data_IF_566195934849
#
_entry.id   IF_566195934849
#
_cell.length_a   1.000
_cell.length_b   1.000
_cell.length_c   1.000
_cell.angle_alpha   90.00
_cell.angle_beta   90.00
_cell.angle_gamma   90.00
#
_symmetry.space_group_name_H-M   'P 1'
#
loop_
_entity.id
_entity.type
_entity.pdbx_description
1 polymer ?
#
# COMPACT_ATOMS: atom_id res chain seq x y z
N UNK A 1 1.62 22.62 68.44
CA UNK A 1 2.94 23.23 67.67
C UNK A 1 2.74 23.17 66.67
N UNK A 2 2.56 24.66 65.95
CA UNK A 2 2.43 25.51 64.53
C UNK A 2 3.59 25.25 64.16
N UNK A 3 3.69 24.99 62.44
CA UNK A 3 5.03 25.70 61.75
C UNK A 3 4.45 26.75 60.99
N UNK A 4 5.74 27.73 60.88
CA UNK A 4 5.66 28.77 59.90
C UNK A 4 5.24 28.68 58.70
N UNK A 5 5.10 29.94 58.36
CA UNK A 5 4.88 30.13 56.63
C UNK A 5 5.83 30.17 55.95
N UNK A 6 5.33 30.03 54.58
CA UNK A 6 5.87 30.19 53.86
C UNK A 6 6.52 31.38 52.53
N UNK A 7 7.67 31.80 52.39
CA UNK A 7 8.20 32.86 52.32
C UNK A 7 8.13 32.25 50.52
N UNK A 8 7.69 33.45 50.33
CA UNK A 8 7.21 33.95 48.79
C UNK A 8 8.82 33.63 48.01
N UNK A 9 9.39 32.99 47.01
CA UNK A 9 10.37 33.09 46.20
C UNK A 9 10.11 33.39 44.50
N UNK A 10 10.25 34.39 44.02
CA UNK A 10 10.22 34.75 42.53
C UNK A 10 10.74 34.43 42.11
N UNK A 11 10.45 34.03 40.69
CA UNK A 11 12.02 33.48 39.49
C UNK A 11 12.18 34.47 39.33
N UNK A 12 13.37 34.90 38.90
CA UNK A 12 14.03 35.70 38.55
C UNK A 12 14.12 34.89 36.64
N UNK A 13 13.94 35.65 35.84
CA UNK A 13 13.86 35.23 34.41
C UNK A 13 15.57 35.91 33.96
N UNK A 14 15.87 35.27 33.28
CA UNK A 14 17.50 35.79 33.00
C UNK A 14 17.26 35.68 31.84
N UNK A 15 17.05 36.77 30.45
CA UNK A 15 17.02 37.23 30.01
C UNK A 15 18.45 37.33 29.27
N UNK A 16 18.80 36.28 28.50
CA UNK A 16 19.90 35.29 27.52
C UNK A 16 19.81 36.43 26.31
N UNK A 17 20.33 38.16 26.00
CA UNK A 17 20.21 38.48 24.98
C UNK A 17 21.59 37.81 24.19
N UNK A 18 21.14 37.60 23.05
CA UNK A 18 22.44 37.54 21.56
C UNK A 18 22.55 38.48 21.46
N UNK A 19 24.06 38.88 20.93
CA UNK A 19 24.16 40.41 19.91
C UNK A 19 24.17 39.81 18.69
N UNK A 20 23.63 40.70 18.27
CA UNK A 20 23.25 40.75 17.13
C UNK A 20 24.47 41.07 16.06
N UNK A 21 25.23 40.49 15.59
CA UNK A 21 26.32 40.52 14.66
C UNK A 21 25.38 40.54 13.19
N UNK A 22 25.94 41.41 12.35
CA UNK A 22 25.31 42.02 11.56
C UNK A 22 25.14 40.54 9.90
N UNK A 23 23.83 40.10 10.26
CA UNK A 23 23.65 39.38 8.53
C UNK A 23 23.09 40.28 7.82
N UNK A 24 24.00 40.99 6.80
CA UNK A 24 23.32 41.42 5.20
C UNK A 24 22.11 41.34 4.89
N UNK A 25 21.18 42.36 5.43
CA UNK A 25 19.35 41.98 4.73
C UNK A 25 19.82 41.87 3.14
N UNK A 26 19.52 40.80 2.21
CA UNK A 26 18.78 40.32 1.61
C UNK A 26 17.67 41.10 1.49
N UNK A 27 17.38 42.34 0.68
CA UNK A 27 15.96 42.73 0.74
C UNK A 27 14.93 42.02 0.29
N UNK A 28 13.97 42.31 1.20
CA UNK A 28 12.64 41.64 1.53
C UNK A 28 11.92 40.90 0.33
N UNK A 29 12.38 42.29 -1.11
CA UNK A 29 11.45 42.23 -2.72
C UNK A 29 12.58 41.53 -2.90
N UNK A 30 13.53 41.08 -2.84
CA UNK A 30 13.93 40.48 -4.11
C UNK A 30 13.87 38.70 -3.40
N UNK A 31 13.71 38.47 -2.17
CA UNK A 31 13.39 36.79 -1.99
C UNK A 31 12.13 36.97 -2.51
N UNK A 32 10.91 38.09 -2.12
CA UNK A 32 9.36 37.64 -2.49
C UNK A 32 9.68 37.33 -4.14
N UNK A 33 10.66 38.14 -4.76
CA UNK A 33 10.45 38.23 -6.74
C UNK A 33 10.80 36.74 -6.46
N UNK A 34 12.47 36.23 -6.32
CA UNK A 34 12.45 35.10 -6.40
C UNK A 34 11.74 33.52 -5.85
N UNK A 35 10.74 34.18 -4.57
CA UNK A 35 9.85 32.64 -4.87
C UNK A 35 8.65 33.34 -5.66
N UNK A 36 7.93 34.32 -6.00
CA UNK A 36 7.30 34.51 -7.15
C UNK A 36 7.42 33.93 -8.98
N UNK A 37 8.61 33.58 -8.64
CA UNK A 37 8.61 33.07 -10.10
C UNK A 37 9.41 31.44 -9.68
N UNK A 38 8.92 30.58 -8.73
CA UNK A 38 8.61 29.75 -8.76
C UNK A 38 7.27 29.39 -8.54
N UNK A 39 6.29 30.52 -8.97
CA UNK A 39 4.56 29.68 -8.99
C UNK A 39 4.09 29.87 -9.77
N UNK A 40 4.96 29.65 -11.07
CA UNK A 40 4.36 29.57 -12.79
C UNK A 40 4.35 27.95 -12.76
N UNK A 41 4.59 26.72 -12.26
CA UNK A 41 4.90 25.85 -12.46
C UNK A 41 5.10 24.70 -11.32
N UNK A 42 4.47 23.71 -11.40
CA UNK A 42 4.40 22.80 -10.29
C UNK A 42 5.84 22.48 -9.60
N UNK A 43 5.32 23.27 -8.53
CA UNK A 43 6.60 23.21 -7.18
C UNK A 43 6.89 21.44 -7.24
N UNK A 44 7.79 21.28 -7.70
CA UNK A 44 8.11 19.57 -7.26
C UNK A 44 8.84 20.54 -6.07
N UNK A 45 9.04 19.79 -4.87
CA UNK A 45 10.05 20.06 -3.83
C UNK A 45 11.64 19.81 -4.17
N UNK A 46 13.02 20.70 -4.35
CA UNK A 46 14.02 20.80 -4.61
C UNK A 46 14.76 19.35 -4.88
N UNK A 47 14.25 18.79 -3.64
CA UNK A 47 14.81 17.25 -2.80
C UNK A 47 13.95 16.04 -3.97
N UNK A 48 12.69 16.14 -4.62
CA UNK A 48 12.52 15.00 -5.10
C UNK A 48 13.00 15.17 -6.77
N UNK A 49 13.21 16.01 -7.40
CA UNK A 49 14.39 16.67 -8.46
C UNK A 49 15.62 15.90 -8.21
N UNK A 50 16.28 15.99 -6.89
CA UNK A 50 17.67 15.65 -6.95
C UNK A 50 17.89 13.85 -6.92
N UNK A 51 17.25 13.44 -6.67
CA UNK A 51 17.16 11.67 -6.70
C UNK A 51 16.80 11.39 -8.16
N UNK A 52 16.13 11.74 -9.02
CA UNK A 52 16.14 11.27 -10.33
C UNK A 52 17.05 11.41 -10.98
N UNK A 53 18.44 12.38 -11.16
CA UNK A 53 19.41 12.50 -11.60
C UNK A 53 20.30 11.36 -11.34
N UNK A 54 20.74 10.25 -10.39
CA UNK A 54 21.32 9.38 -10.59
C UNK A 54 20.44 8.16 -11.33
N UNK A 55 19.97 8.28 -11.92
CA UNK A 55 19.04 7.14 -12.99
C UNK A 55 19.11 7.89 -14.31
N UNK A 56 19.92 7.55 -15.22
CA UNK A 56 19.93 8.20 -16.54
C UNK A 56 18.94 7.42 -17.04
N UNK A 57 17.50 8.18 -16.84
CA UNK A 57 16.67 7.77 -17.63
C UNK A 57 16.60 8.46 -18.41
N UNK A 58 16.37 7.46 -19.85
CA UNK A 58 15.99 7.81 -21.03
C UNK A 58 14.52 7.19 -21.41
N UNK A 59 13.63 8.76 -21.82
CA UNK A 59 12.18 8.59 -21.86
C UNK A 59 12.26 8.11 -23.29
N UNK A 60 12.96 7.67 -24.16
CA UNK A 60 13.11 7.65 -25.74
C UNK A 60 12.99 5.84 -25.87
N UNK A 61 13.55 5.43 -25.38
CA UNK A 61 13.79 3.89 -24.67
C UNK A 61 11.78 2.90 -24.50
N UNK A 62 11.95 2.17 -25.32
CA UNK A 62 10.83 1.70 -25.42
C UNK A 62 10.75 0.14 -25.63
N UNK A 63 9.70 -0.85 -25.44
CA UNK A 63 9.59 -2.46 -25.49
C UNK A 63 10.76 -2.99 -24.11
N UNK A 64 11.83 -3.83 -24.15
CA UNK A 64 12.45 -4.66 -23.03
C UNK A 64 13.54 -3.51 -22.53
N UNK A 65 13.80 -2.63 -23.55
CA UNK A 65 15.28 -1.93 -23.00
C UNK A 65 15.07 -0.78 -22.07
N UNK A 66 13.50 -0.30 -21.85
CA UNK A 66 12.43 0.46 -21.48
C UNK A 66 12.64 -0.25 -19.63
N UNK A 67 12.50 -1.56 -19.71
CA UNK A 67 12.44 -2.25 -18.48
C UNK A 67 13.35 -2.59 -18.08
N UNK A 68 14.55 -3.15 -18.89
CA UNK A 68 15.59 -3.17 -18.23
C UNK A 68 16.59 -1.72 -17.55
N UNK A 69 16.08 -0.53 -18.47
CA UNK A 69 16.60 0.53 -17.76
C UNK A 69 16.02 0.42 -16.10
N UNK A 70 14.61 0.30 -15.87
CA UNK A 70 13.30 0.42 -14.94
C UNK A 70 14.21 -0.46 -13.46
N UNK A 71 14.96 -2.06 -14.31
CA UNK A 71 15.64 -2.74 -13.98
C UNK A 71 16.64 -2.39 -12.68
N UNK A 72 17.66 -1.20 -13.46
CA UNK A 72 18.41 -0.77 -13.07
C UNK A 72 18.06 0.26 -11.82
N UNK A 73 16.98 0.58 -11.62
CA UNK A 73 16.81 1.62 -10.69
C UNK A 73 16.66 1.10 -9.21
N UNK A 74 16.54 -0.94 -9.49
CA UNK A 74 16.81 -2.07 -8.18
C UNK A 74 18.07 -2.30 -7.87
N UNK A 75 18.19 -2.96 -6.36
CA UNK A 75 19.03 -3.54 -6.21
C UNK A 75 18.51 -4.82 -5.98
N UNK A 76 18.24 -5.82 -7.07
CA UNK A 76 17.53 -6.94 -7.29
C UNK A 76 19.02 -8.32 -6.78
N UNK A 77 18.81 -9.17 -6.14
CA UNK A 77 19.83 -9.79 -5.50
C UNK A 77 19.97 -10.65 -6.88
N UNK A 78 21.52 -11.23 -7.05
CA UNK A 78 21.93 -11.78 -8.31
C UNK A 78 22.10 -13.51 -8.02
N UNK A 79 21.81 -13.31 -6.60
CA UNK A 79 21.62 -14.71 -6.32
C UNK A 79 20.14 -15.59 -6.28
N UNK A 80 19.19 -14.85 -5.80
CA UNK A 80 17.79 -15.22 -6.01
C UNK A 80 17.12 -14.38 -6.44
N UNK A 81 16.51 -15.23 -7.49
CA UNK A 81 15.02 -14.55 -8.23
C UNK A 81 14.04 -14.45 -7.26
N UNK A 82 13.95 -13.24 -6.71
CA UNK A 82 12.55 -12.89 -5.92
C UNK A 82 11.39 -12.45 -6.85
N UNK A 83 10.45 -13.49 -6.46
CA UNK A 83 9.13 -13.59 -7.14
C UNK A 83 8.32 -13.73 -5.76
N UNK A 84 7.71 -13.17 -5.14
CA UNK A 84 7.16 -13.18 -4.34
C UNK A 84 7.44 -11.31 -3.47
N UNK A 85 6.90 -10.70 -4.46
CA UNK A 85 6.50 -9.56 -4.75
C UNK A 85 5.65 -8.68 -3.78
N UNK A 86 4.43 -10.01 -4.12
CA UNK A 86 3.17 -9.94 -3.15
C UNK A 86 3.36 -10.08 -1.92
N UNK A 87 4.11 -10.26 -0.95
CA UNK A 87 4.13 -10.22 0.38
C UNK A 87 4.99 -8.78 0.63
N UNK A 88 5.77 -8.59 -0.07
CA UNK A 88 6.23 -7.22 0.18
C UNK A 88 7.50 -6.78 -1.10
N UNK A 89 7.81 -5.75 -1.46
CA UNK A 89 8.47 -5.47 -2.65
C UNK A 89 9.98 -4.91 -2.13
N UNK A 90 10.63 -4.83 -2.74
CA UNK A 90 11.60 -4.26 -2.56
C UNK A 90 11.80 -2.56 -3.03
N UNK A 91 12.30 -1.39 -2.06
CA UNK A 91 12.15 -0.62 -3.02
C UNK A 91 13.23 0.00 -3.69
N UNK A 92 13.62 1.02 -5.03
CA UNK A 92 14.00 1.76 -5.46
C UNK A 92 15.64 1.86 -4.94
N UNK A 93 16.53 2.37 -5.29
CA UNK A 93 17.90 2.63 -4.60
C UNK A 93 17.77 3.82 -4.55
N UNK A 94 16.97 4.89 -5.08
CA UNK A 94 16.71 6.13 -4.89
C UNK A 94 16.28 6.54 -3.62
N UNK A 95 14.72 5.60 -3.77
CA UNK A 95 14.11 5.86 -2.10
C UNK A 95 15.49 5.74 -0.93
N UNK A 96 16.27 3.99 -1.11
CA UNK A 96 17.06 3.94 0.38
C UNK A 96 18.02 4.77 0.18
N UNK A 97 18.56 5.23 -0.68
CA UNK A 97 19.33 6.75 -0.15
C UNK A 97 18.72 7.73 0.37
N UNK A 98 18.01 7.76 0.27
CA UNK A 98 16.66 8.96 0.93
C UNK A 98 16.61 8.42 1.89
N UNK A 99 15.72 7.06 2.10
CA UNK A 99 15.99 6.34 3.79
C UNK A 99 17.12 7.21 4.79
N UNK A 100 18.27 6.81 4.32
CA UNK A 100 19.42 6.68 4.77
C UNK A 100 20.07 8.01 4.98
N UNK A 101 19.71 8.91 3.96
CA UNK A 101 20.05 10.74 4.12
C UNK A 101 18.79 11.03 5.11
N UNK A 102 18.00 10.97 4.87
CA UNK A 102 16.69 11.34 5.93
C UNK A 102 16.90 10.76 7.81
N UNK A 103 17.89 9.25 7.72
CA UNK A 103 18.06 8.78 9.13
C UNK A 103 19.48 9.34 9.55
N UNK A 104 19.90 9.82 8.97
CA UNK A 104 22.13 10.79 9.54
C UNK A 104 21.13 11.93 9.95
N UNK A 105 20.46 12.53 8.89
CA UNK A 105 19.70 13.88 9.17
C UNK A 105 19.28 14.17 10.10
N UNK A 106 18.18 13.15 10.85
CA UNK A 106 17.06 12.79 11.90
C UNK A 106 18.14 13.22 13.14
N UNK A 107 19.41 12.51 13.11
CA UNK A 107 20.40 11.74 14.01
C UNK A 107 21.03 13.40 14.33
N UNK A 108 21.43 13.85 13.68
CA UNK A 108 22.35 15.14 13.69
C UNK A 108 21.25 16.19 14.93
N UNK A 109 20.23 16.15 14.80
CA UNK A 109 19.08 17.01 16.08
C UNK A 109 17.89 16.85 15.47
N UNK A 110 17.63 15.49 16.58
CA UNK A 110 16.03 14.58 16.21
C UNK A 110 15.04 15.60 16.36
N UNK A 111 14.82 16.66 17.48
CA UNK A 111 13.65 16.70 17.62
C UNK A 111 13.39 18.27 16.80
N UNK A 112 14.59 18.90 16.12
CA UNK A 112 14.59 19.79 15.35
C UNK A 112 14.18 19.30 14.08
N UNK A 113 14.98 18.68 13.51
CA UNK A 113 14.69 17.98 12.23
C UNK A 113 13.60 16.93 12.17
N UNK A 114 13.16 16.13 12.56
CA UNK A 114 12.03 15.40 12.98
C UNK A 114 10.82 16.32 13.02
N UNK A 115 10.39 17.33 14.27
CA UNK A 115 9.58 18.16 14.33
C UNK A 115 9.36 19.44 13.91
N UNK A 116 10.24 19.98 13.49
CA UNK A 116 10.73 21.67 12.98
C UNK A 116 10.33 21.65 11.20
N UNK A 117 10.77 20.68 10.80
CA UNK A 117 11.49 20.35 9.38
C UNK A 117 10.48 19.48 8.56
N UNK A 118 10.91 18.02 8.90
CA UNK A 118 10.55 16.71 8.40
C UNK A 118 8.37 17.14 8.55
N UNK A 119 8.33 17.18 9.66
CA UNK A 119 6.72 17.31 9.44
C UNK A 119 6.06 17.62 8.77
N UNK A 120 6.40 19.37 8.62
CA UNK A 120 5.76 20.53 7.55
C UNK A 120 6.14 19.61 6.00
N UNK A 121 7.19 18.66 5.70
CA UNK A 121 7.19 18.48 4.64
C UNK A 121 5.81 16.64 4.50
N UNK A 122 5.48 16.43 5.24
CA UNK A 122 4.46 15.61 5.19
C UNK A 122 3.36 16.17 4.05
N UNK A 123 2.71 17.17 3.89
CA UNK A 123 1.63 17.85 3.69
C UNK A 123 1.80 17.85 1.46
N UNK A 124 3.11 17.98 1.34
CA UNK A 124 3.20 17.46 0.07
C UNK A 124 3.39 16.02 -0.13
N UNK A 125 3.73 15.30 0.36
CA UNK A 125 3.63 14.07 0.46
C UNK A 125 2.32 13.72 0.69
N UNK A 126 1.34 13.72 1.40
CA UNK A 126 0.12 13.61 1.30
C UNK A 126 -0.67 14.32 -0.19
N UNK A 127 -0.14 15.14 -0.60
CA UNK A 127 -0.92 15.90 -1.72
C UNK A 127 -0.49 15.08 -2.93
N UNK A 128 0.83 14.84 -3.14
CA UNK A 128 0.97 13.86 -4.23
C UNK A 128 0.52 12.40 -3.92
N UNK A 129 -0.09 11.45 -3.02
CA UNK A 129 -0.69 10.42 -2.69
C UNK A 129 -1.93 10.92 -3.39
N UNK A 130 -2.53 11.72 -3.01
CA UNK A 130 -3.64 12.36 -3.18
C UNK A 130 -4.06 12.36 -4.37
N UNK A 131 -3.14 12.86 -5.28
CA UNK A 131 -2.90 12.87 -6.77
C UNK A 131 -2.67 11.75 -7.51
N UNK A 132 -2.62 10.85 -6.57
CA UNK A 132 -1.66 9.54 -7.20
C UNK A 132 -3.14 8.63 -7.06
N UNK A 133 -3.98 8.93 -5.97
CA UNK A 133 -5.39 8.25 -5.63
C UNK A 133 -6.52 8.76 -5.94
N UNK A 134 -6.28 9.83 -6.47
CA UNK A 134 -7.38 10.77 -7.11
C UNK A 134 -8.42 10.75 -6.05
N UNK A 135 -7.98 11.47 -5.17
CA UNK A 135 -8.60 11.92 -4.18
C UNK A 135 -8.08 13.37 -3.69
N UNK A 136 -9.21 13.77 -2.66
CA UNK A 136 -8.96 15.00 -2.00
C UNK A 136 -7.68 15.03 -0.25
N UNK A 137 -6.38 15.84 -0.37
CA UNK A 137 -5.83 15.18 0.40
C UNK A 137 -6.14 15.16 1.80
N UNK A 138 -7.51 16.01 1.96
CA UNK A 138 -8.41 16.15 3.30
C UNK A 138 -8.37 14.48 3.60
N UNK A 139 -8.81 13.36 2.55
CA UNK A 139 -8.70 12.44 2.51
C UNK A 139 -8.15 11.33 2.71
N UNK A 140 -6.85 11.92 2.84
CA UNK A 140 -5.53 10.72 3.19
C UNK A 140 -4.83 11.00 4.26
N UNK A 141 -4.56 10.39 4.96
CA UNK A 141 -4.01 9.95 6.11
C UNK A 141 -2.70 8.75 5.87
N UNK A 142 -1.55 9.21 6.22
CA UNK A 142 -0.21 8.88 6.06
C UNK A 142 -0.02 7.44 7.57
N UNK A 143 0.01 6.21 7.28
CA UNK A 143 0.10 5.21 8.04
C UNK A 143 1.24 3.90 7.57
N UNK A 144 1.83 3.46 8.65
CA UNK A 144 2.93 2.13 8.54
C UNK A 144 2.38 1.05 7.70
N UNK A 145 1.29 0.65 7.31
CA UNK A 145 0.90 -0.30 5.96
C UNK A 145 -0.63 -0.42 6.39
N UNK A 146 -1.13 -1.26 5.09
CA UNK A 146 -2.84 -1.56 4.75
C UNK A 146 -3.76 -2.29 6.32
N UNK A 147 -2.90 -2.78 7.22
CA UNK A 147 -3.40 -3.55 8.72
C UNK A 147 -3.34 -2.60 9.41
N UNK A 148 -2.36 -0.85 9.86
CA UNK A 148 -3.14 -0.21 10.93
C UNK A 148 -4.27 0.82 9.67
N UNK A 149 -3.75 0.73 8.82
CA UNK A 149 -4.94 1.86 7.89
C UNK A 149 -6.48 1.10 7.88
N UNK A 150 -6.38 0.01 7.96
CA UNK A 150 -7.69 -0.96 7.99
C UNK A 150 -8.47 -1.05 9.01
N UNK A 151 -7.67 -1.81 10.38
CA UNK A 151 -7.67 -1.38 11.81
C UNK A 151 -8.15 -0.36 12.50
N UNK A 152 -7.86 0.87 11.18
CA UNK A 152 -8.28 2.52 12.03
C UNK A 152 -9.56 2.60 11.74
N UNK A 153 -10.32 2.00 10.57
CA UNK A 153 -11.52 1.93 10.06
C UNK A 153 -12.18 0.82 10.92
N UNK A 154 -12.16 -0.34 11.16
CA UNK A 154 -12.62 -1.24 11.74
C UNK A 154 -12.93 -1.05 12.89
N UNK A 155 -11.76 -0.54 13.79
CA UNK A 155 -12.02 -0.89 15.24
C UNK A 155 -12.69 0.87 15.81
N UNK A 156 -12.69 1.99 14.71
CA UNK A 156 -13.47 3.10 14.88
C UNK A 156 -14.80 3.58 14.24
N UNK A 157 -15.20 2.21 13.54
CA UNK A 157 -16.71 2.53 13.45
C UNK A 157 -17.28 2.11 14.46
N UNK A 158 -18.19 2.99 14.70
CA UNK A 158 -19.52 3.03 15.70
C UNK A 158 -20.75 2.07 15.40
N UNK A 159 -20.21 0.74 15.31
CA UNK A 159 -21.09 -0.25 15.22
C UNK A 159 -21.71 -0.82 16.44
N UNK A 160 -22.99 -1.89 16.59
CA UNK A 160 -23.82 -2.11 17.68
C UNK A 160 -23.39 -3.67 17.72
N UNK A 161 -24.58 -4.07 18.65
CA UNK A 161 -24.46 -5.47 19.10
C UNK A 161 -25.34 -5.88 17.95
N UNK A 162 -25.42 -6.86 17.36
CA UNK A 162 -26.56 -6.69 16.30
C UNK A 162 -26.17 -6.66 14.83
N UNK A 163 -25.46 -5.71 14.25
CA UNK A 163 -24.97 -5.20 13.42
C UNK A 163 -24.03 -6.52 12.74
N UNK A 164 -24.75 -6.24 11.30
CA UNK A 164 -23.78 -7.10 10.52
C UNK A 164 -22.56 -6.53 9.41
N UNK A 165 -21.35 -7.51 9.56
CA UNK A 165 -20.46 -6.99 8.75
C UNK A 165 -20.16 -7.87 7.56
N UNK A 166 -20.12 -7.94 6.15
CA UNK A 166 -20.15 -8.75 5.22
C UNK A 166 -18.90 -8.90 5.12
N UNK A 167 -18.48 -10.18 4.82
CA UNK A 167 -16.49 -10.04 3.96
C UNK A 167 -16.59 -11.31 3.50
N UNK A 168 -15.38 -11.83 2.86
CA UNK A 168 -15.26 -12.57 2.17
C UNK A 168 -14.14 -13.86 3.16
N UNK A 169 -14.33 -15.16 2.89
CA UNK A 169 -13.16 -16.22 3.53
C UNK A 169 -12.03 -15.84 2.67
N UNK A 170 -11.82 -15.10 1.63
CA UNK A 170 -10.83 -15.05 0.88
C UNK A 170 -9.97 -13.46 1.44
N UNK A 171 -10.50 -12.77 2.38
CA UNK A 171 -10.08 -11.79 2.78
C UNK A 171 -9.03 -12.10 3.52
N UNK A 172 -7.50 -10.78 3.33
CA UNK A 172 -6.51 -10.94 4.59
C UNK A 172 -6.66 -11.15 5.79
N UNK A 173 -5.69 -12.13 6.56
CA UNK A 173 -6.19 -13.07 7.83
C UNK A 173 -5.78 -12.14 8.94
N UNK A 174 -5.41 -11.31 8.71
CA UNK A 174 -4.95 -10.06 10.16
C UNK A 174 -6.79 -9.05 9.62
N UNK A 175 -7.30 -9.10 8.74
CA UNK A 175 -8.63 -8.08 8.58
C UNK A 175 -9.71 -9.30 9.37
N UNK A 176 -9.77 -10.17 8.92
CA UNK A 176 -10.61 -11.37 9.30
C UNK A 176 -10.29 -11.43 10.70
N UNK A 177 -9.52 -11.32 11.37
CA UNK A 177 -8.68 -11.24 12.70
C UNK A 177 -9.58 -9.72 13.88
N UNK A 178 -9.27 -9.04 12.55
CA UNK A 178 -9.64 -7.99 13.51
C UNK A 178 -11.33 -7.75 14.01
N UNK A 179 -12.22 -8.21 12.26
CA UNK A 179 -13.45 -8.29 12.58
C UNK A 179 -13.87 -9.74 13.58
N UNK A 180 -13.50 -10.80 13.39
CA UNK A 180 -13.91 -11.55 14.71
C UNK A 180 -13.36 -11.61 16.04
N UNK A 181 -12.47 -10.22 16.46
CA UNK A 181 -12.04 -9.24 17.43
C UNK A 181 -13.28 -8.66 17.79
N UNK A 182 -14.19 -8.01 16.84
CA UNK A 182 -14.44 -6.80 16.83
C UNK A 182 -16.21 -7.75 17.40
N UNK A 183 -16.59 -8.79 17.06
CA UNK A 183 -17.71 -10.01 17.25
C UNK A 183 -17.61 -10.30 18.21
N UNK A 184 -16.42 -11.06 18.71
CA UNK A 184 -16.02 -10.99 19.90
C UNK A 184 -16.30 -9.99 21.30
N UNK A 185 -15.79 -8.66 21.18
CA UNK A 185 -15.96 -7.63 22.15
C UNK A 185 -17.50 -6.87 21.87
N UNK A 186 -17.78 -6.52 20.92
CA UNK A 186 -18.77 -5.73 20.24
C UNK A 186 -20.11 -6.29 20.23
N UNK A 187 -20.12 -7.58 20.31
CA UNK A 187 -21.72 -8.10 19.70
C UNK A 187 -22.08 -7.81 18.16
N UNK A 188 -21.15 -7.48 17.48
CA UNK A 188 -21.58 -7.69 16.10
C UNK A 188 -21.45 -9.20 15.58
N UNK A 189 -22.10 -9.13 14.06
CA UNK A 189 -22.18 -10.73 13.36
C UNK A 189 -21.20 -10.49 12.15
N UNK A 190 -20.45 -11.63 12.17
CA UNK A 190 -19.76 -11.51 10.83
C UNK A 190 -20.74 -12.77 9.71
N UNK A 191 -21.06 -12.30 8.33
CA UNK A 191 -21.75 -12.69 7.43
C UNK A 191 -21.17 -12.77 6.14
N UNK A 192 -20.12 -14.58 5.61
CA UNK A 192 -19.36 -14.94 5.30
C UNK A 192 -20.07 -14.90 4.07
N UNK A 193 -18.85 -14.45 2.96
CA UNK A 193 -19.19 -14.57 1.23
C UNK A 193 -18.48 -15.44 1.12
N UNK A 194 -19.15 -16.71 0.27
CA UNK A 194 -18.22 -18.05 -0.34
C UNK A 194 -17.98 -17.22 -1.81
N UNK A 195 -16.91 -17.23 -2.20
CA UNK A 195 -16.37 -16.84 -3.77
C UNK A 195 -16.27 -18.50 -4.44
N UNK A 196 -16.42 -18.93 -5.93
CA UNK A 196 -15.75 -19.74 -6.25
C UNK A 196 -14.71 -19.23 -7.18
N UNK A 197 -13.76 -19.50 -6.92
CA UNK A 197 -12.69 -19.09 -7.55
C UNK A 197 -11.29 -19.76 -8.28
N UNK A 198 -10.82 -19.25 -9.21
CA UNK A 198 -10.97 -18.38 -10.43
C UNK A 198 -12.42 -18.17 -10.83
N UNK A 199 -12.91 -16.69 -10.56
CA UNK A 199 -13.59 -16.24 -11.34
C UNK A 199 -14.03 -15.38 -12.89
N UNK A 200 -14.32 -15.77 -13.96
CA UNK A 200 -14.40 -14.49 -14.95
C UNK A 200 -15.69 -13.97 -14.99
N UNK A 201 -16.30 -14.33 -14.43
CA UNK A 201 -17.83 -13.56 -14.12
C UNK A 201 -18.15 -13.01 -13.04
N UNK A 202 -18.19 -11.32 -13.55
CA UNK A 202 -18.75 -10.38 -12.48
C UNK A 202 -19.84 -10.38 -12.00
N UNK A 203 -21.04 -10.70 -12.86
CA UNK A 203 -22.17 -10.69 -12.12
C UNK A 203 -22.29 -12.05 -10.44
N UNK A 204 -21.37 -13.03 -11.07
CA UNK A 204 -21.37 -14.29 -10.11
C UNK A 204 -20.53 -13.51 -9.05
N UNK A 205 -19.72 -12.87 -9.45
CA UNK A 205 -18.51 -11.79 -8.05
C UNK A 205 -19.71 -11.18 -7.20
N UNK A 206 -20.55 -10.30 -7.94
CA UNK A 206 -21.08 -9.60 -7.24
C UNK A 206 -22.64 -9.66 -6.61
N UNK A 207 -23.26 -10.80 -7.16
CA UNK A 207 -24.35 -11.47 -6.84
C UNK A 207 -23.65 -12.57 -5.10
N UNK A 208 -22.75 -12.76 -5.06
CA UNK A 208 -22.20 -13.45 -4.06
C UNK A 208 -22.11 -12.75 -3.01
N UNK A 209 -21.58 -11.66 -3.15
CA UNK A 209 -21.68 -10.43 -1.69
C UNK A 209 -23.44 -9.37 -1.76
N UNK A 210 -24.08 -9.71 -2.85
CA UNK A 210 -25.29 -8.54 -2.38
C UNK A 210 -26.50 -9.86 -1.65
N UNK A 211 -26.14 -10.95 -2.00
CA UNK A 211 -27.12 -12.02 -1.91
C UNK A 211 -27.29 -12.72 0.17
N UNK A 212 -25.48 -11.67 0.66
CA UNK A 212 -25.52 -11.55 2.10
C UNK A 212 -26.32 -10.65 2.74
N UNK A 213 -26.40 -9.72 1.79
CA UNK A 213 -26.97 -8.44 2.17
C UNK A 213 -28.56 -8.38 3.24
N UNK A 214 -28.63 -7.87 4.54
CA UNK A 214 -29.49 -7.88 5.20
C UNK A 214 -29.71 -6.37 5.86
N UNK A 215 -31.48 -6.47 6.25
CA UNK A 215 -31.09 -4.81 6.87
C UNK A 215 -30.60 -4.45 7.75
N UNK A 216 -29.99 -5.82 9.15
CA UNK A 216 -28.58 -5.06 9.44
C UNK A 216 -27.15 -5.14 9.07
N UNK A 217 -27.23 -5.50 7.93
CA UNK A 217 -26.00 -4.97 7.09
C UNK A 217 -25.59 -3.82 7.13
N UNK A 218 -24.51 -3.20 7.91
CA UNK A 218 -23.96 -2.00 7.92
C UNK A 218 -22.79 -1.47 7.29
N UNK A 219 -21.82 -2.98 7.43
CA UNK A 219 -19.97 -2.59 6.37
C UNK A 219 -20.42 -3.76 5.42
N UNK A 220 -19.81 -3.80 4.30
CA UNK A 220 -19.30 -4.39 3.36
C UNK A 220 -17.41 -4.09 2.98
N UNK A 221 -17.24 -5.14 3.90
CA UNK A 221 -15.15 -5.52 3.34
C UNK A 221 -15.01 -6.33 2.64
N UNK A 222 -14.50 -5.46 1.14
CA UNK A 222 -14.13 -6.12 -0.26
C UNK A 222 -12.54 -6.02 -0.28
N UNK A 223 -11.96 -7.08 -0.61
CA UNK A 223 -10.74 -6.91 -0.65
C UNK A 223 -10.47 -7.07 -2.43
N UNK A 224 -9.63 -5.88 -3.01
CA UNK A 224 -10.17 -5.37 -4.39
C UNK A 224 -9.36 -6.44 -5.47
N UNK A 225 -8.08 -6.80 -4.79
CA UNK A 225 -7.07 -7.64 -5.29
C UNK A 225 -6.98 -9.01 -4.24
N UNK A 226 -7.09 -10.30 -4.55
CA UNK A 226 -6.72 -11.00 -3.42
C UNK A 226 -5.47 -11.71 -3.31
N UNK A 227 -5.15 -11.79 -2.67
CA UNK A 227 -3.82 -12.09 -2.05
C UNK A 227 -3.31 -13.20 -2.59
N UNK A 228 -4.03 -14.41 -2.17
CA UNK A 228 -3.91 -15.92 -2.58
C UNK A 228 -3.56 -16.40 -4.00
N UNK A 229 -4.82 -15.90 -4.87
CA UNK A 229 -5.02 -16.32 -6.24
C UNK A 229 -4.80 -15.18 -7.22
N UNK A 230 -4.56 -13.86 -6.64
CA UNK A 230 -4.74 -12.57 -7.73
C UNK A 230 -5.70 -11.99 -8.51
N UNK A 231 -7.10 -12.63 -7.83
CA UNK A 231 -8.42 -11.99 -8.23
C UNK A 231 -8.81 -10.87 -8.37
N UNK A 232 -9.18 -9.83 -8.78
CA UNK A 232 -9.75 -8.88 -9.58
C UNK A 232 -11.34 -9.03 -8.90
N UNK A 233 -11.88 -8.46 -8.03
CA UNK A 233 -13.44 -8.25 -7.41
C UNK A 233 -13.33 -7.25 -8.51
N UNK A 234 -15.24 -7.00 -8.53
CA UNK A 234 -16.01 -5.99 -9.11
C UNK A 234 -16.23 -4.61 -8.03
N UNK A 235 -15.22 -4.43 -7.21
CA UNK A 235 -15.33 -3.23 -6.12
C UNK A 235 -16.39 -2.40 -6.70
N UNK A 236 -16.28 -1.59 -7.20
CA UNK A 236 -17.42 -0.78 -8.23
C UNK A 236 -19.06 -1.41 -7.63
N UNK A 237 -19.22 -2.23 -8.17
CA UNK A 237 -20.27 -2.79 -8.55
C UNK A 237 -20.84 -3.34 -7.26
N UNK A 238 -20.13 -3.69 -6.64
CA UNK A 238 -20.21 -4.21 -5.44
C UNK A 238 -20.77 -3.16 -4.13
N UNK A 239 -20.30 -1.78 -4.23
CA UNK A 239 -19.98 -1.17 -3.74
C UNK A 239 -21.30 -0.12 -4.40
N UNK A 240 -22.24 0.03 -5.57
CA UNK A 240 -23.25 0.83 -5.38
C UNK A 240 -24.53 -0.16 -5.08
N UNK A 241 -24.63 -1.61 -5.42
CA UNK A 241 -25.31 -2.36 -4.73
C UNK A 241 -25.29 -2.08 -2.86
N UNK A 242 -24.38 -1.98 -2.33
CA UNK A 242 -24.15 -1.80 -0.77
C UNK A 242 -25.33 0.04 -0.91
N UNK A 243 -24.31 0.66 -1.60
CA UNK A 243 -24.85 2.31 -0.76
C UNK A 243 -26.58 2.44 -1.21
N UNK A 244 -26.84 1.35 -2.30
CA UNK A 244 -28.41 1.63 -2.39
C UNK A 244 -29.17 0.70 -1.57
N UNK A 245 -28.42 0.29 -0.37
CA UNK A 245 -29.30 -0.44 0.47
C UNK A 245 -28.65 0.52 2.08
N UNK A 246 -27.96 1.80 1.76
CA UNK A 246 -26.95 1.98 3.14
C UNK A 246 -25.96 1.59 3.60
N UNK A 247 -25.30 0.87 3.19
CA UNK A 247 -24.66 -0.27 3.72
C UNK A 247 -23.18 0.70 2.85
N UNK A 248 -21.86 0.95 4.28
CA UNK A 248 -20.50 1.39 3.68
C UNK A 248 -19.87 -0.09 3.55
N UNK A 249 -18.71 0.87 2.74
CA UNK A 249 -17.74 -0.10 2.08
C UNK A 249 -16.69 0.07 2.21
N UNK A 250 -16.02 -0.60 3.01
CA UNK A 250 -14.30 -0.54 3.24
C UNK A 250 -13.61 -1.82 1.98
N UNK A 251 -12.90 -0.93 1.46
CA UNK A 251 -12.05 -1.56 0.33
C UNK A 251 -10.47 -1.94 1.19
N UNK A 252 -10.22 -3.04 1.10
CA UNK A 252 -8.66 -3.60 1.27
C UNK A 252 -7.64 -3.38 -0.12
N UNK A 253 -7.01 -2.39 -0.85
CA UNK A 253 -6.39 -1.66 -1.82
C UNK A 253 -5.21 -2.12 -1.66
N UNK A 254 -4.56 -3.21 -0.42
CA UNK A 254 -2.74 -3.32 -0.18
C UNK A 254 -2.88 -4.14 -1.48
N UNK A 255 -3.00 -4.77 -2.30
CA UNK A 255 -2.58 -5.44 -3.62
C UNK A 255 -2.85 -4.74 -4.67
N UNK A 256 -3.60 -3.72 -5.10
CA UNK A 256 -4.54 -3.10 -5.86
C UNK A 256 -3.67 -2.02 -6.20
N UNK A 257 -3.75 -0.95 -5.42
CA UNK A 257 -3.24 0.18 -5.31
C UNK A 257 -1.82 0.73 -5.68
N UNK A 258 -1.34 1.19 -6.47
CA UNK A 258 -0.13 1.73 -7.30
C UNK A 258 0.15 0.17 -8.62
N UNK A 259 -0.69 -1.02 -8.40
CA UNK A 259 -0.79 -2.11 -9.73
C UNK A 259 -1.73 -1.82 -10.39
N UNK A 260 -2.91 -1.27 -10.37
CA UNK A 260 -3.97 -1.07 -10.68
C UNK A 260 -4.16 0.01 -11.23
N UNK A 261 -4.60 0.63 -12.62
CA UNK A 261 -4.87 1.72 -12.99
C UNK A 261 -6.46 2.05 -12.89
N UNK A 262 -6.66 2.68 -11.35
CA UNK A 262 -8.26 3.36 -11.10
C UNK A 262 -7.44 4.16 -9.91
N UNK A 263 -8.76 5.19 -9.72
CA UNK A 263 -8.58 6.09 -9.01
C UNK A 263 -9.70 5.76 -7.34
N UNK A 264 -9.37 6.32 -6.26
CA UNK A 264 -10.27 5.65 -5.36
C UNK A 264 -11.93 5.82 -5.26
N UNK A 265 -12.17 7.15 -5.90
CA UNK A 265 -13.64 6.95 -6.81
C UNK A 265 -13.79 6.10 -7.23
N UNK A 266 -13.31 5.25 -8.10
CA UNK A 266 -13.75 4.59 -9.15
C UNK A 266 -14.17 3.17 -7.82
N UNK A 267 -13.88 2.53 -7.22
CA UNK A 267 -13.50 1.73 -6.55
C UNK A 267 -15.41 2.22 -5.46
N UNK A 268 -16.04 3.20 -5.48
CA UNK A 268 -17.15 3.39 -4.77
C UNK A 268 -16.61 3.18 -2.88
N UNK A 269 -15.34 3.65 -2.51
CA UNK A 269 -15.78 3.18 -1.49
C UNK A 269 -15.58 4.01 -0.17
N UNK A 270 -16.16 3.91 0.80
CA UNK A 270 -16.31 5.15 1.65
C UNK A 270 -14.63 4.97 2.65
N UNK A 271 -14.21 3.80 2.44
CA UNK A 271 -13.12 3.48 3.06
C UNK A 271 -12.29 2.84 2.46
N UNK A 272 -10.72 3.05 2.44
CA UNK A 272 -9.78 2.14 1.96
C UNK A 272 -8.45 2.43 2.70
N UNK A 273 -7.79 1.76 2.69
CA UNK A 273 -6.44 0.85 2.90
C UNK A 273 -5.38 0.21 2.61
N UNK A 274 -4.20 0.73 2.38
CA UNK A 274 -3.39 0.07 1.53
C UNK A 274 -1.49 0.44 1.93
N UNK A 275 -0.98 -0.81 1.53
CA UNK A 275 0.65 -0.58 1.82
C UNK A 275 1.61 0.22 1.12
N UNK A 276 2.36 0.94 0.88
CA UNK A 276 2.80 1.99 -0.24
C UNK A 276 4.33 1.17 -0.23
N UNK A 277 4.87 -0.05 0.85
CA UNK A 277 5.60 -0.75 0.36
C UNK A 277 5.61 -2.11 -0.54
N UNK A 278 4.44 -2.24 -1.15
CA UNK A 278 3.90 -3.21 -1.56
C UNK A 278 3.86 -2.89 -3.60
N UNK A 279 3.41 -2.61 -3.91
CA UNK A 279 3.32 -2.22 -5.50
C UNK A 279 4.08 -0.96 -5.73
N UNK A 280 3.81 0.35 -4.75
CA UNK A 280 4.36 1.24 -4.75
C UNK A 280 6.13 1.00 -4.76
N UNK A 281 6.18 0.06 -3.93
CA UNK A 281 7.82 -0.27 -3.67
C UNK A 281 8.27 0.90 -2.76
N UNK A 282 7.62 1.38 -1.54
CA UNK A 282 7.69 2.83 -0.53
C UNK A 282 8.86 2.06 0.35
N UNK A 283 9.85 2.41 1.11
CA UNK A 283 10.15 2.03 2.59
C UNK A 283 9.60 0.89 3.40
N UNK A 284 9.89 -0.23 3.58
CA UNK A 284 9.47 -1.09 4.64
C UNK A 284 8.42 0.00 6.01
N UNK A 285 7.06 -0.52 6.30
CA UNK A 285 6.58 0.22 6.98
C UNK A 285 6.04 1.47 6.67
N UNK A 286 5.57 2.00 5.13
CA UNK A 286 4.67 2.56 4.66
C UNK A 286 3.62 2.06 4.15
N UNK A 287 2.41 3.03 4.72
CA UNK A 287 1.10 3.26 4.60
C UNK A 287 0.23 4.10 4.18
N UNK A 288 -1.19 3.94 3.34
CA UNK A 288 -2.02 5.08 3.70
C UNK A 288 -3.78 4.94 3.91
N UNK A 289 -4.39 5.26 4.45
CA UNK A 289 -5.22 5.31 4.58
C UNK A 289 -6.44 6.47 3.79
N UNK A 290 -7.21 5.74 3.19
CA UNK A 290 -8.16 7.20 2.72
C UNK A 290 -9.19 6.74 3.64
N UNK A 291 -10.60 7.87 4.01
CA UNK A 291 -11.23 8.09 4.23
C UNK A 291 -12.27 9.10 2.94
N UNK A 292 -13.46 8.58 2.56
CA UNK A 292 -14.59 9.87 2.02
C UNK A 292 -14.24 10.80 2.95
N UNK A 293 -14.52 12.81 2.52
CA UNK A 293 -14.24 13.34 3.52
C UNK A 293 -15.79 13.26 4.52
N UNK A 294 -16.74 12.92 4.12
CA UNK A 294 -18.00 13.13 4.67
C UNK A 294 -18.09 11.67 5.78
N UNK A 295 -17.35 11.14 5.92
CA UNK A 295 -17.27 9.94 6.78
C UNK A 295 -16.29 10.19 7.84
N UNK A 296 -15.40 10.99 7.73
CA UNK A 296 -14.21 11.12 8.65
C UNK A 296 -14.27 11.20 9.83
N UNK A 297 -15.40 12.22 10.72
CA UNK A 297 -16.18 12.20 12.00
C UNK A 297 -16.76 11.27 12.46
N UNK A 298 -17.02 10.09 11.79
CA UNK A 298 -17.63 9.18 12.06
C UNK A 298 -17.23 7.65 12.24
N UNK A 299 -15.83 7.57 12.03
CA UNK A 299 -14.23 6.59 12.41
C UNK A 299 -13.50 7.07 13.72
N UNK A 300 -13.65 6.57 14.80
CA UNK A 300 -12.76 6.95 15.76
C UNK A 300 -11.54 6.26 15.30
N UNK A 301 -10.47 7.60 15.99
CA UNK A 301 -8.82 7.08 15.59
C UNK A 301 -8.56 5.89 16.48
N UNK A 302 -7.42 4.94 16.20
CA UNK A 302 -7.19 3.77 16.41
C UNK A 302 -6.53 3.94 18.01
N UNK A 303 -5.63 5.06 17.79
CA UNK A 303 -4.52 5.93 18.46
C UNK A 303 -5.01 6.92 19.40
N UNK A 304 -4.80 7.56 20.35
CA UNK A 304 -5.40 8.43 20.82
C UNK A 304 -5.22 9.97 20.03
N UNK A 305 -5.99 10.75 19.99
CA UNK A 305 -6.19 12.26 19.11
C UNK A 305 -6.90 12.76 20.54
N UNK A 306 -6.39 14.22 20.15
CA UNK A 306 -6.84 15.33 21.14
C UNK A 306 -8.36 15.55 20.72
N UNK A 307 -8.53 15.27 19.59
CA UNK A 307 -10.01 15.81 18.76
C UNK A 307 -10.75 14.29 17.54
N UNK A 308 -10.62 13.29 18.57
CA UNK A 308 -10.99 11.83 18.03
C UNK A 308 -12.52 12.00 17.08
N UNK A 309 -13.38 13.05 17.15
CA UNK A 309 -14.52 13.15 16.49
C UNK A 309 -14.73 14.32 15.57
N UNK A 310 -13.49 14.89 15.25
CA UNK A 310 -13.20 15.94 14.18
C UNK A 310 -13.16 15.33 12.64
N UNK A 311 -13.85 16.14 12.23
CA UNK A 311 -13.18 15.90 10.52
C UNK A 311 -12.06 15.58 9.65
N UNK A 312 -11.43 16.18 10.65
CA UNK A 312 -9.50 16.09 9.96
C UNK A 312 -9.12 14.82 9.92
N UNK A 313 -8.83 14.54 8.77
CA UNK A 313 -7.83 13.10 8.47
C UNK A 313 -6.51 12.92 9.16
N UNK A 314 -6.12 13.91 9.60
CA UNK A 314 -4.76 13.65 10.46
C UNK A 314 -4.98 13.20 11.63
N UNK A 315 -6.25 13.23 12.42
CA UNK A 315 -6.59 12.69 13.69
C UNK A 315 -5.96 10.96 13.44
N UNK A 316 -6.10 10.50 12.21
CA UNK A 316 -5.23 8.78 12.23
C UNK A 316 -4.16 9.35 12.15
N UNK A 317 -3.19 10.08 12.54
CA UNK A 317 -1.82 9.83 12.17
C UNK A 317 -0.87 10.03 13.67
N UNK A 318 -1.50 10.17 14.64
CA UNK A 318 -1.40 10.44 16.20
C UNK A 318 -0.76 9.36 16.75
N UNK A 319 0.68 9.29 16.12
CA UNK A 319 1.68 7.93 16.58
C UNK A 319 2.81 8.38 17.71
N UNK A 320 3.03 9.84 17.98
CA UNK A 320 4.09 9.87 18.63
C UNK A 320 5.11 9.76 18.05
N UNK A 321 6.37 9.45 18.61
CA UNK A 321 7.90 9.99 17.88
C UNK A 321 7.69 8.24 17.08
N UNK A 322 7.86 8.80 15.19
CA UNK A 322 8.01 7.55 14.53
C UNK A 322 8.91 8.17 13.86
N UNK A 323 9.26 7.08 12.82
CA UNK A 323 10.15 7.35 11.70
C UNK A 323 9.43 8.20 10.51
N UNK A 324 9.98 9.39 10.68
CA UNK A 324 9.87 10.51 9.71
C UNK A 324 10.52 9.84 7.91
N UNK A 325 12.03 9.68 8.49
CA UNK A 325 13.02 9.33 7.13
C UNK A 325 11.96 8.46 6.52
N UNK A 326 11.34 7.44 6.66
CA UNK A 326 10.07 6.42 6.04
C UNK A 326 9.25 7.26 5.23
N UNK A 327 8.77 8.12 5.88
CA UNK A 327 7.88 8.79 5.53
C UNK A 327 8.05 9.55 3.94
N UNK A 328 9.32 10.32 4.29
CA UNK A 328 10.06 10.87 3.21
C UNK A 328 10.25 10.42 2.27
N UNK A 329 10.56 9.39 2.64
CA UNK A 329 11.28 8.59 1.38
C UNK A 329 10.25 7.84 0.60
N UNK A 330 8.98 7.84 1.03
CA UNK A 330 8.16 7.40 -0.23
C UNK A 330 7.97 8.06 -1.31
N UNK A 331 8.38 9.71 -1.48
CA UNK A 331 8.42 10.65 -2.39
C UNK A 331 8.91 10.10 -3.28
N UNK A 332 9.78 9.71 -3.35
CA UNK A 332 11.15 8.39 -4.03
C UNK A 332 10.35 7.67 -4.99
N UNK A 333 9.80 6.60 -4.60
CA UNK A 333 9.19 5.65 -4.69
C UNK A 333 8.08 5.93 -5.58
N UNK A 334 7.31 7.59 -5.41
CA UNK A 334 6.23 7.95 -6.40
C UNK A 334 6.63 8.18 -7.41
N UNK A 335 8.29 9.22 -7.42
CA UNK A 335 8.60 9.91 -8.52
C UNK A 335 9.07 8.41 -9.60
N UNK A 336 9.33 7.77 -9.10
CA UNK A 336 9.77 6.49 -9.73
C UNK A 336 8.04 5.70 -10.67
N UNK A 337 7.41 5.66 -9.51
CA UNK A 337 5.76 5.40 -10.09
C UNK A 337 5.25 6.27 -11.27
N UNK A 338 5.55 7.36 -10.83
CA UNK A 338 5.03 8.37 -12.18
C UNK A 338 6.37 8.42 -12.88
N UNK A 339 6.90 8.32 -13.33
CA UNK A 339 7.92 8.32 -14.47
C UNK A 339 7.22 6.96 -15.33
N UNK A 340 7.25 5.44 -14.67
CA UNK A 340 6.92 4.59 -15.57
C UNK A 340 5.31 4.68 -15.73
N UNK A 341 4.70 5.42 -15.12
CA UNK A 341 3.13 5.63 -15.48
C UNK A 341 1.93 4.44 -14.90
N UNK A 342 0.77 4.39 -14.28
CA UNK A 342 0.21 3.36 -13.65
C UNK A 342 -0.26 2.30 -14.60
N UNK A 343 -0.59 3.20 -16.01
CA UNK A 343 -1.45 2.40 -16.80
C UNK A 343 -0.08 1.42 -17.94
N UNK A 344 0.97 1.63 -17.78
CA UNK A 344 1.78 1.00 -18.56
C UNK A 344 2.92 -0.18 -17.56
N UNK A 345 2.55 0.06 -16.29
CA UNK A 345 2.79 -0.50 -15.12
C UNK A 345 2.13 -1.55 -14.91
N UNK A 346 0.70 -1.65 -14.93
CA UNK A 346 -0.45 -2.58 -14.64
C UNK A 346 0.13 -3.51 -16.09
N UNK A 347 0.01 -3.25 -17.66
CA UNK A 347 0.01 -3.58 -18.69
C UNK A 347 1.32 -4.59 -18.54
N UNK A 348 2.79 -3.73 -17.85
CA UNK A 348 4.04 -4.74 -17.52
C UNK A 348 3.87 -6.31 -17.08
N UNK A 349 3.17 -5.79 -15.40
CA UNK A 349 2.89 -6.78 -14.37
C UNK A 349 2.02 -8.00 -14.76
N UNK A 350 0.73 -7.71 -15.66
CA UNK A 350 -0.15 -8.88 -16.65
C UNK A 350 0.63 -9.25 -17.26
N UNK A 351 1.84 -8.89 -18.16
CA UNK A 351 2.44 -9.29 -19.75
C UNK A 351 3.09 -10.47 -18.95
N UNK A 352 4.09 -9.82 -17.72
CA UNK A 352 5.17 -10.57 -16.68
C UNK A 352 4.22 -11.99 -16.42
N UNK A 353 2.89 -11.88 -15.65
CA UNK A 353 2.32 -13.09 -15.04
C UNK A 353 1.94 -13.79 -16.49
N UNK A 354 1.61 -13.64 -16.94
CA UNK A 354 0.58 -14.01 -18.73
C UNK A 354 2.16 -15.23 -19.28
N UNK A 355 3.09 -14.41 -19.19
CA UNK A 355 4.59 -14.88 -19.84
C UNK A 355 4.79 -15.82 -19.28
N UNK A 356 5.13 -16.59 -17.91
CA UNK A 356 5.47 -17.24 -17.37
C UNK A 356 3.86 -19.03 -17.40
N UNK A 357 2.96 -17.84 -17.32
CA UNK A 357 1.40 -19.24 -17.10
C UNK A 357 0.94 -20.41 -18.85
N UNK A 358 1.20 -19.10 -19.29
CA UNK A 358 1.26 -19.73 -21.15
C UNK A 358 2.18 -20.67 -21.11
N UNK A 359 3.68 -20.52 -21.17
CA UNK A 359 4.75 -21.83 -21.24
C UNK A 359 4.51 -23.14 -20.43
N UNK A 360 3.40 -22.84 -19.14
CA UNK A 360 3.67 -24.35 -18.26
C UNK A 360 2.15 -24.73 -18.59
N UNK A 361 1.52 -24.03 -19.15
CA UNK A 361 0.24 -24.72 -19.34
C UNK A 361 -0.43 -26.00 -19.42
N UNK A 362 0.57 -26.24 -20.90
CA UNK A 362 0.25 -27.72 -20.68
C UNK A 362 0.79 -28.84 -20.15
N UNK A 363 1.68 -28.69 -19.02
CA UNK A 363 2.27 -29.67 -18.12
C UNK A 363 1.09 -30.47 -17.61
N UNK A 364 1.29 -31.55 -17.40
CA UNK A 364 0.23 -32.74 -17.03
C UNK A 364 0.23 -32.70 -15.75
N UNK A 365 -1.17 -32.35 -15.67
CA UNK A 365 -1.65 -32.29 -13.96
C UNK A 365 -1.46 -30.90 -12.96
N UNK A 366 -1.21 -29.57 -14.30
CA UNK A 366 -1.18 -28.49 -13.45
C UNK A 366 -2.23 -27.41 -13.75
N UNK A 367 -2.65 -26.90 -13.01
CA UNK A 367 -4.39 -26.17 -12.68
C UNK A 367 -3.56 -24.69 -12.33
N UNK A 368 -4.54 -24.01 -12.58
CA UNK A 368 -3.96 -22.53 -12.20
C UNK A 368 -5.80 -22.26 -11.00
N UNK A 369 -5.14 -21.42 -10.12
CA UNK A 369 -6.07 -20.89 -9.10
C UNK A 369 -6.26 -19.03 -9.95
N UNK A 370 -5.39 -18.68 -10.86
CA UNK A 370 -5.77 -17.03 -11.02
C UNK A 370 -5.61 -17.45 -12.46
N UNK A 371 -6.74 -16.59 -12.93
CA UNK A 371 -7.63 -16.20 -14.53
C UNK A 371 -6.17 -15.21 -15.38
N UNK A 372 -6.55 -15.69 -16.54
CA UNK A 372 -5.28 -15.23 -17.56
C UNK A 372 -5.48 -13.49 -18.05
N UNK A 373 -7.09 -13.62 -17.51
CA UNK A 373 -7.27 -12.61 -18.30
C UNK A 373 -7.12 -11.35 -17.38
N UNK A 374 -6.75 -10.44 -18.28
CA UNK A 374 -6.56 -8.81 -17.47
C UNK A 374 -7.86 -8.15 -16.65
N UNK A 375 -9.05 -8.59 -16.99
CA UNK A 375 -10.31 -7.79 -16.35
C UNK A 375 -9.84 -8.55 -15.10
N UNK A 376 -9.90 -10.11 -14.98
CA UNK A 376 -9.80 -10.69 -13.62
C UNK A 376 -8.73 -10.98 -12.58
N UNK A 377 -7.74 -10.86 -13.23
CA UNK A 377 -5.88 -10.84 -12.87
C UNK A 377 -4.59 -10.06 -13.22
N UNK A 378 -4.19 -9.54 -12.59
CA UNK A 378 -3.09 -9.14 -12.94
C UNK A 378 -1.93 -9.51 -11.62
N UNK A 379 -0.18 -9.23 -12.20
CA UNK A 379 0.97 -9.58 -11.24
C UNK A 379 0.73 -10.42 -10.56
N UNK A 380 -0.33 -11.37 -10.01
CA UNK A 380 -0.23 -12.25 -9.01
C UNK A 380 -0.60 -13.23 -9.92
N UNK A 381 0.30 -14.60 -9.70
CA UNK A 381 -0.26 -16.08 -10.86
C UNK A 381 0.01 -17.14 -9.33
N UNK A 382 -0.90 -17.92 -9.64
CA UNK A 382 -0.86 -18.95 -8.38
C UNK A 382 -1.27 -20.52 -9.34
N UNK A 383 -0.25 -21.36 -8.96
CA UNK A 383 -0.53 -22.59 -9.46
C UNK A 383 -0.18 -23.88 -8.62
N UNK A 384 -0.99 -24.73 -8.97
CA UNK A 384 -0.36 -26.07 -8.32
C UNK A 384 -1.01 -27.37 -9.27
N UNK A 385 -0.41 -28.54 -8.93
CA UNK A 385 -0.40 -29.85 -9.56
C UNK A 385 -1.04 -30.89 -8.62
N UNK A 386 -2.35 -31.53 -9.25
CA UNK A 386 -2.67 -33.02 -8.52
C UNK A 386 -1.54 -33.36 -7.68
N UNK A 387 -2.45 -33.65 -6.73
CA UNK A 387 -1.53 -34.30 -5.42
C UNK A 387 -0.27 -33.76 -5.34
N UNK A 388 0.14 -32.67 -4.83
CA UNK A 388 1.64 -32.29 -4.61
C UNK A 388 0.86 -30.92 -3.64
N UNK A 389 1.97 -31.31 -2.45
CA UNK A 389 1.46 -30.17 -1.62
C UNK A 389 2.64 -29.17 -2.08
N UNK A 390 1.82 -27.62 -1.61
CA UNK A 390 1.98 -26.70 -2.42
C UNK A 390 3.66 -25.74 -1.44
N UNK A 391 3.82 -26.51 -0.43
CA UNK A 391 5.10 -26.85 0.24
C UNK A 391 6.24 -27.32 -0.54
N UNK A 392 6.10 -28.41 -0.99
CA UNK A 392 7.39 -29.10 -1.83
C UNK A 392 7.92 -28.66 -3.05
N UNK A 393 6.13 -27.87 -4.04
CA UNK A 393 7.17 -27.26 -5.12
C UNK A 393 7.96 -25.85 -5.14
N UNK A 394 7.01 -25.25 -3.81
CA UNK A 394 8.13 -23.43 -3.50
C UNK A 394 9.33 -24.40 -2.82
N UNK A 395 9.50 -25.73 -2.22
CA UNK A 395 11.44 -25.51 -1.70
C UNK A 395 11.92 -26.39 -2.62
N UNK A 396 11.56 -27.29 -3.89
CA UNK A 396 12.31 -27.35 -4.86
C UNK A 396 12.46 -26.26 -5.63
N UNK A 397 11.93 -24.93 -6.01
CA UNK A 397 11.53 -23.74 -6.55
C UNK A 397 13.40 -23.43 -5.89
N UNK A 398 12.94 -22.95 -4.90
CA UNK A 398 14.10 -22.41 -3.93
C UNK A 398 15.56 -23.39 -3.69
N UNK A 399 15.08 -24.52 -3.21
CA UNK A 399 16.03 -25.13 -2.92
C UNK A 399 17.42 -25.87 -4.24
N UNK A 400 16.37 -25.91 -5.58
CA UNK A 400 17.48 -26.17 -6.33
C UNK A 400 17.73 -25.02 -7.67
N UNK A 401 16.96 -24.07 -7.35
CA UNK A 401 16.46 -22.94 -8.72
C UNK A 401 17.07 -21.80 -8.03
N UNK A 402 17.17 -21.60 -7.00
CA UNK A 402 16.91 -20.34 -6.08
C UNK A 402 15.88 -19.24 -6.15
N UNK A 403 14.52 -19.62 -6.62
CA UNK A 403 14.10 -19.23 -6.85
C UNK A 403 12.86 -18.87 -5.90
N UNK A 404 12.49 -17.62 -5.19
CA UNK A 404 11.71 -17.64 -4.55
C UNK A 404 10.12 -16.88 -4.31
N UNK A 405 9.41 -18.16 -4.26
CA UNK A 405 8.06 -17.90 -4.24
C UNK A 405 7.40 -18.30 -2.94
N UNK A 406 6.19 -18.52 -2.64
CA UNK A 406 5.45 -18.62 -1.33
C UNK A 406 4.01 -19.52 -1.64
N UNK A 407 4.37 -20.85 -0.73
CA UNK A 407 3.34 -21.92 -1.11
C UNK A 407 1.60 -21.16 -0.19
N UNK A 408 0.67 -21.34 -0.75
CA UNK A 408 -0.60 -21.17 -0.48
C UNK A 408 -1.02 -22.40 -0.19
N UNK A 409 -1.90 -22.44 1.21
CA UNK A 409 -2.88 -23.10 1.34
C UNK A 409 -4.48 -22.53 2.61
N UNK A 410 -4.98 -22.08 1.78
CA UNK A 410 -6.40 -21.15 1.83
C UNK A 410 -7.65 -21.50 1.21
N UNK A 411 -8.71 -22.09 1.78
CA UNK A 411 -9.95 -22.31 1.21
C UNK A 411 -9.53 -23.37 0.22
N UNK A 412 -10.18 -22.64 -0.91
CA UNK A 412 -10.01 -23.91 -2.61
C UNK A 412 -8.12 -23.43 -3.05
N UNK A 413 -7.57 -22.13 -2.65
CA UNK A 413 -6.45 -21.93 -3.18
C UNK A 413 -5.35 -22.59 -2.47
N UNK A 414 -4.49 -24.44 -3.40
CA UNK A 414 -4.13 -25.02 -2.57
C UNK A 414 -2.49 -25.12 -3.89
N UNK A 415 -1.55 -24.28 -4.00
CA UNK A 415 -0.89 -24.01 -4.42
C UNK A 415 0.56 -22.76 -4.60
N UNK A 416 1.58 -22.44 -5.28
CA UNK A 416 2.22 -21.60 -5.18
C UNK A 416 1.97 -19.65 -6.02
N UNK A 417 2.20 -19.54 -5.23
CA UNK A 417 1.71 -17.84 -5.60
C UNK A 417 3.56 -17.64 -6.26
N UNK A 418 3.52 -16.81 -7.61
CA UNK A 418 4.27 -16.43 -8.25
C UNK A 418 4.05 -14.83 -8.25
N UNK A 419 4.77 -14.04 -7.93
CA UNK A 419 5.01 -12.65 -7.96
C UNK A 419 5.75 -11.63 -8.85
N UNK A 420 5.88 -11.63 -9.88
CA UNK A 420 6.85 -10.91 -10.29
C UNK A 420 6.66 -9.19 -10.10
N UNK A 421 7.45 -8.15 -10.36
CA UNK A 421 7.55 -6.88 -10.42
C UNK A 421 8.29 -6.27 -11.56
N UNK A 422 7.73 -5.04 -12.23
CA UNK A 422 8.51 -4.12 -12.81
C UNK A 422 9.88 -4.25 -12.81
N UNK A 423 10.88 -5.03 -11.91
CA UNK A 423 12.59 -4.99 -12.49
C UNK A 423 12.86 -6.43 -13.06
N UNK A 424 11.70 -7.54 -12.74
CA UNK A 424 11.74 -8.94 -13.17
C UNK A 424 12.19 -9.26 -14.71
N UNK A 425 12.87 -9.87 -15.36
CA UNK A 425 13.51 -9.71 -16.43
C UNK A 425 13.03 -10.67 -16.84
N UNK A 426 12.61 -11.30 -18.26
CA UNK A 426 11.92 -12.24 -19.04
C UNK A 426 12.92 -13.14 -18.77
N UNK A 427 14.11 -13.38 -18.50
CA UNK A 427 15.71 -14.34 -18.06
C UNK A 427 15.11 -15.04 -16.62
N UNK A 428 14.54 -14.18 -16.07
CA UNK A 428 14.18 -14.26 -14.96
C UNK A 428 12.76 -15.29 -14.89
N UNK A 429 11.80 -15.10 -15.73
CA UNK A 429 10.57 -16.24 -15.94
C UNK A 429 10.80 -17.06 -16.30
N UNK A 430 12.11 -16.75 -17.40
CA UNK A 430 12.83 -18.29 -18.60
C UNK A 430 12.97 -19.61 -17.82
N UNK A 431 13.65 -19.01 -16.15
CA UNK A 431 14.07 -19.82 -15.33
C UNK A 431 13.30 -20.29 -15.04
N UNK A 432 12.26 -19.49 -14.17
CA UNK A 432 11.09 -20.33 -13.57
C UNK A 432 10.25 -21.24 -14.13
N UNK A 433 10.03 -21.14 -15.62
CA UNK A 433 9.82 -21.96 -16.10
C UNK A 433 9.99 -22.97 -16.77
N UNK A 434 11.72 -23.54 -16.77
CA UNK A 434 12.74 -24.53 -16.68
C UNK A 434 12.29 -25.39 -15.91
N UNK A 435 12.59 -24.54 -14.55
CA UNK A 435 12.40 -25.13 -13.10
C UNK A 435 10.81 -25.76 -12.58
N UNK A 436 9.74 -25.01 -13.12
CA UNK A 436 8.46 -26.24 -13.22
C UNK A 436 8.30 -27.00 -14.14
N UNK A 437 8.92 -27.17 -15.13
CA UNK A 437 9.09 -28.11 -16.27
C UNK A 437 9.94 -29.24 -15.59
N UNK A 438 11.13 -28.96 -15.11
CA UNK A 438 11.79 -30.12 -14.20
C UNK A 438 11.09 -30.46 -13.29
N UNK A 439 10.67 -29.74 -12.09
CA UNK A 439 9.76 -30.25 -11.45
C UNK A 439 8.39 -31.00 -11.50
N UNK A 440 7.61 -30.91 -12.97
CA UNK A 440 6.67 -31.90 -13.64
C UNK A 440 7.38 -32.80 -13.74
N UNK A 441 8.46 -33.36 -14.54
CA UNK A 441 9.33 -34.04 -15.25
C UNK A 441 9.75 -35.15 -14.21
N UNK A 442 10.19 -34.84 -13.02
CA UNK A 442 10.17 -36.07 -11.88
C UNK A 442 9.38 -36.50 -10.96
N UNK A 443 7.77 -36.15 -11.64
CA UNK A 443 6.58 -36.68 -10.95
C UNK A 443 5.84 -38.03 -11.63
#
# INVERSE_FOLDING_TARGET
MTPPPASEMSPRHSEFRIPHSAFLMADRRSFIRQTATMLGGLALHPSLNAAIPHLPLDPSLSGEDFWLQIRQAYAASPNIVNLNNGGVCPAPRATMEALDHYNRMCNEAPSYYMWRILDEDREPLRTNLALLAGADKEEIAINRNATEALNSVIFGLKLKTGDEVVLSKYDYPNMINAWKQRELRDGIKLVWVDLQLPSENNETLVNAYVSQFTPRTKVVHITHLINWCGQILPARSIADRAHEQGIEVLVDAAHSFALLDYKMSDLGADYAGTSLHKWLCGPFGSGMLYIKKDKIDNVWPLLSSDKPESDNIRKFESLGTRSFPIEMAIGYSLDLHNYIGTQRKQERLHYLKNYWMEKVADLPGIHFFTSMNPQFGCAIGSFGFDDVKPYDIANFLFREWKIHVVSIEWEMVKGVRVTPNVYTSLQDLDKLVRAIKAFSAQR
#
